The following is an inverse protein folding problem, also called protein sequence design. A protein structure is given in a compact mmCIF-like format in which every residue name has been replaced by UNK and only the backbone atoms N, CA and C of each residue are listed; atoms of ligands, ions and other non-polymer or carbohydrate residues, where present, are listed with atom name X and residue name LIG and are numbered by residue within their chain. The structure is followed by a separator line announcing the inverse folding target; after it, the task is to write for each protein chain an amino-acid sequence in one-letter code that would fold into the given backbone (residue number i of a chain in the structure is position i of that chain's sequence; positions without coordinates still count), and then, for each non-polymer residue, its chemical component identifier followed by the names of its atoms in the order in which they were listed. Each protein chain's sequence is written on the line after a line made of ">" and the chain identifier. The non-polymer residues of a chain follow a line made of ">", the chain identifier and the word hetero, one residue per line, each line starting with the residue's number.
data_IF_137931135435
#
_entry.id   IF_137931135435
#
_cell.length_a   1.000
_cell.length_b   1.000
_cell.length_c   1.000
_cell.angle_alpha   90.00
_cell.angle_beta   90.00
_cell.angle_gamma   90.00
#
_symmetry.space_group_name_H-M   'P 1'
#
loop_
_entity.id
_entity.type
_entity.pdbx_description
1 polymer ?
#
# COMPACT_ATOMS: atom_id res chain seq x y z
N UNK A 1 18.20 -2.37 -16.49
CA UNK A 1 17.24 -3.32 -17.24
C UNK A 1 15.88 -3.62 -17.89
N UNK A 2 15.27 -3.62 -16.10
CA UNK A 2 13.44 -3.00 -16.77
C UNK A 2 13.19 -2.23 -16.71
N UNK A 3 13.66 -0.53 -16.28
CA UNK A 3 13.50 0.42 -16.43
C UNK A 3 13.58 1.05 -17.51
N UNK A 4 14.12 0.54 -18.81
CA UNK A 4 14.41 0.68 -20.41
C UNK A 4 13.80 0.05 -20.77
N UNK A 5 12.98 -1.00 -20.60
CA UNK A 5 11.92 -2.02 -21.11
C UNK A 5 10.86 -1.53 -20.96
N UNK A 6 10.43 -1.14 -19.82
CA UNK A 6 9.23 -0.30 -19.59
C UNK A 6 9.07 0.94 -19.98
N UNK A 7 9.79 1.98 -20.32
CA UNK A 7 10.18 2.66 -20.79
C UNK A 7 10.21 3.20 -22.64
N UNK A 8 10.00 1.93 -22.91
CA UNK A 8 9.96 1.80 -24.52
C UNK A 8 8.70 1.25 -24.48
N UNK A 9 7.43 1.01 -23.88
CA UNK A 9 6.53 0.71 -23.82
C UNK A 9 5.90 0.80 -22.64
N UNK A 10 5.50 2.29 -21.63
CA UNK A 10 4.99 2.19 -20.35
C UNK A 10 3.32 1.37 -20.38
N UNK A 11 2.65 1.86 -21.29
CA UNK A 11 1.48 0.61 -21.68
C UNK A 11 1.11 -1.10 -21.79
N UNK A 12 2.14 -1.39 -22.38
CA UNK A 12 2.74 -2.65 -22.48
C UNK A 12 3.74 -3.40 -22.68
N UNK A 13 4.37 -3.33 -21.95
CA UNK A 13 6.00 -3.65 -21.55
C UNK A 13 6.21 -5.10 -21.94
N UNK A 14 7.23 -5.25 -22.83
CA UNK A 14 7.86 -6.47 -23.46
C UNK A 14 8.50 -7.25 -22.09
N UNK A 15 7.51 -8.21 -21.37
CA UNK A 15 7.13 -8.79 -20.40
C UNK A 15 8.98 -9.83 -20.55
N UNK A 16 8.87 -10.32 -21.76
CA UNK A 16 10.18 -11.55 -21.99
C UNK A 16 11.46 -10.55 -22.00
N UNK A 17 11.84 -9.57 -22.05
CA UNK A 17 13.05 -9.30 -21.90
C UNK A 17 13.12 -8.47 -20.63
N UNK A 18 12.16 -8.87 -19.54
CA UNK A 18 12.59 -8.78 -18.25
C UNK A 18 13.28 -9.41 -17.80
N UNK A 19 14.31 -8.62 -16.75
CA UNK A 19 15.15 -10.12 -16.06
C UNK A 19 14.62 -11.23 -15.04
N UNK A 20 14.78 -12.25 -15.50
CA UNK A 20 14.17 -13.89 -14.90
C UNK A 20 15.25 -14.27 -13.94
N UNK A 21 16.14 -13.39 -12.96
CA UNK A 21 17.19 -13.91 -12.43
C UNK A 21 16.32 -14.65 -10.87
N UNK A 22 16.65 -15.36 -10.34
CA UNK A 22 15.79 -15.74 -9.34
C UNK A 22 16.19 -14.66 -8.03
N UNK A 23 15.01 -14.62 -7.37
CA UNK A 23 15.15 -13.78 -5.95
C UNK A 23 15.21 -14.32 -4.70
N UNK A 24 14.10 -15.08 -4.56
CA UNK A 24 13.81 -15.60 -3.38
C UNK A 24 12.37 -15.39 -2.30
N UNK A 25 13.00 -15.47 -1.03
CA UNK A 25 11.93 -15.31 0.36
C UNK A 25 13.06 -14.68 0.97
N UNK A 26 12.52 -13.00 1.67
CA UNK A 26 13.11 -12.59 2.50
C UNK A 26 12.26 -12.30 3.79
N UNK A 27 12.43 -12.54 4.67
CA UNK A 27 12.49 -12.74 6.24
C UNK A 27 13.03 -11.65 6.94
N UNK A 28 12.16 -11.23 7.73
CA UNK A 28 12.45 -10.01 8.78
C UNK A 28 11.90 -10.49 9.97
N UNK A 29 12.07 -10.07 10.96
CA UNK A 29 11.58 -10.36 12.72
C UNK A 29 12.03 -9.17 13.79
N UNK A 30 11.53 -8.61 14.38
CA UNK A 30 11.38 -7.79 15.57
C UNK A 30 12.23 -6.51 15.15
N UNK A 31 11.72 -6.11 13.80
CA UNK A 31 12.57 -5.13 13.39
C UNK A 31 11.64 -3.68 13.90
N UNK A 32 12.36 -2.47 13.54
CA UNK A 32 11.25 -0.86 13.72
C UNK A 32 11.94 -0.27 12.49
N UNK A 33 11.52 0.77 12.09
CA UNK A 33 11.24 1.47 11.37
C UNK A 33 11.35 2.81 12.00
N UNK A 34 12.76 3.85 12.17
CA UNK A 34 12.86 5.05 12.03
C UNK A 34 12.57 6.56 11.29
N UNK A 35 12.02 7.11 11.27
CA UNK A 35 12.44 8.73 10.52
C UNK A 35 13.15 9.82 11.55
N UNK A 36 13.91 10.55 10.43
CA UNK A 36 14.65 11.81 11.33
C UNK A 36 13.84 12.77 11.04
N UNK A 37 13.55 13.06 12.34
CA UNK A 37 12.47 14.51 12.25
C UNK A 37 12.94 15.18 13.11
N UNK A 38 13.59 16.75 12.12
CA UNK A 38 14.23 17.72 12.92
C UNK A 38 15.87 16.94 13.66
N UNK A 39 16.66 16.07 13.03
CA UNK A 39 17.31 15.63 13.37
C UNK A 39 17.63 14.43 14.20
N UNK A 40 16.39 14.51 14.62
CA UNK A 40 16.14 13.31 16.09
C UNK A 40 15.02 12.31 15.45
N UNK A 41 15.92 10.83 15.13
CA UNK A 41 15.08 9.05 15.18
C UNK A 41 14.04 9.31 16.52
N UNK A 42 12.99 9.14 15.32
CA UNK A 42 11.96 8.60 15.99
C UNK A 42 11.22 7.51 15.82
N UNK A 43 10.65 6.46 16.67
CA UNK A 43 10.62 5.26 16.46
C UNK A 43 8.78 5.66 15.25
N UNK A 44 8.64 4.53 14.56
CA UNK A 44 7.66 4.91 13.53
C UNK A 44 6.77 3.76 13.98
N UNK A 45 7.58 2.59 13.43
CA UNK A 45 7.30 1.28 13.97
C UNK A 45 7.81 0.22 14.76
N UNK A 46 7.07 -0.27 15.31
CA UNK A 46 7.99 -1.38 16.58
C UNK A 46 7.82 -3.12 15.98
N UNK A 47 8.47 -3.88 16.41
CA UNK A 47 7.82 -5.08 16.73
C UNK A 47 7.47 -5.79 15.15
N UNK A 48 8.10 -5.23 14.49
CA UNK A 48 8.10 -5.17 12.93
C UNK A 48 8.02 -7.06 12.03
N UNK A 49 7.61 -7.59 11.61
CA UNK A 49 8.04 -9.25 11.17
C UNK A 49 6.70 -9.52 10.24
N UNK A 50 7.82 -10.36 9.29
CA UNK A 50 6.61 -10.58 8.07
C UNK A 50 8.04 -11.10 6.87
N UNK A 51 6.93 -11.56 5.92
CA UNK A 51 8.03 -12.41 4.95
C UNK A 51 7.81 -11.71 3.61
N UNK A 52 8.46 -11.64 2.47
CA UNK A 52 8.21 -10.95 1.32
C UNK A 52 8.82 -12.70 0.68
N UNK A 53 7.90 -13.11 -0.42
CA UNK A 53 8.08 -13.83 -1.26
C UNK A 53 8.09 -13.13 -2.72
N UNK A 54 9.55 -13.77 -3.61
CA UNK A 54 9.13 -13.06 -4.87
C UNK A 54 10.50 -14.54 -5.45
N UNK A 55 9.60 -15.62 -6.23
CA UNK A 55 10.89 -16.84 -6.81
C UNK A 55 11.68 -16.09 -7.80
N UNK A 56 11.30 -15.21 -8.62
CA UNK A 56 12.36 -15.14 -9.77
C UNK A 56 11.60 -13.29 -10.03
N UNK A 57 12.90 -12.80 -10.68
CA UNK A 57 12.30 -11.01 -11.05
C UNK A 57 11.05 -10.88 -11.90
N UNK A 58 11.05 -11.98 -12.70
CA UNK A 58 10.08 -11.80 -14.16
C UNK A 58 8.28 -12.85 -13.26
N UNK A 59 8.59 -13.28 -11.98
CA UNK A 59 7.62 -14.05 -11.22
C UNK A 59 6.21 -13.20 -10.29
N UNK A 60 5.40 -13.42 -9.85
CA UNK A 60 4.60 -13.02 -8.86
C UNK A 60 5.31 -12.60 -7.62
N UNK A 61 5.24 -11.42 -6.81
CA UNK A 61 5.69 -11.46 -5.57
C UNK A 61 4.12 -11.29 -4.34
N UNK A 62 4.48 -11.55 -3.13
CA UNK A 62 3.78 -11.42 -2.06
C UNK A 62 4.71 -10.85 -1.09
N UNK A 63 3.79 -10.15 0.37
CA UNK A 63 4.48 -9.76 1.01
C UNK A 63 3.59 -9.81 2.26
N UNK A 64 3.37 -10.35 3.51
CA UNK A 64 2.62 -9.96 4.82
C UNK A 64 3.34 -9.85 5.81
N UNK A 65 3.11 -8.69 6.60
CA UNK A 65 3.87 -8.06 7.65
C UNK A 65 2.87 -7.86 8.42
N UNK A 66 3.50 -7.71 9.91
CA UNK A 66 3.02 -7.36 10.88
C UNK A 66 4.22 -6.68 12.39
N UNK A 67 3.39 -5.90 12.53
CA UNK A 67 4.00 -4.74 13.35
C UNK A 67 3.16 -4.11 14.54
N UNK A 68 3.52 -2.96 15.38
CA UNK A 68 3.16 -1.82 16.19
C UNK A 68 3.23 -0.68 15.22
N UNK A 69 1.99 -0.28 15.77
CA UNK A 69 2.10 1.20 15.02
C UNK A 69 1.02 2.24 15.79
N UNK A 70 1.38 2.93 16.60
CA UNK A 70 1.20 3.64 17.65
C UNK A 70 0.17 3.31 19.00
N UNK A 71 1.21 2.34 19.46
CA UNK A 71 0.35 1.56 19.93
C UNK A 71 -0.30 0.13 19.47
N UNK A 72 -0.53 0.56 18.72
CA UNK A 72 -1.82 -0.21 17.36
C UNK A 72 -0.96 -1.56 16.95
N UNK A 73 -1.50 -3.03 16.75
CA UNK A 73 -1.07 -3.65 16.01
C UNK A 73 -1.82 -3.83 14.82
N UNK A 74 -1.10 -3.60 13.61
CA UNK A 74 -0.93 -3.33 12.09
C UNK A 74 -0.86 -4.73 11.37
N UNK A 75 -1.09 -5.56 10.29
CA UNK A 75 -1.34 -6.17 9.69
C UNK A 75 -1.30 -5.50 7.90
N UNK A 76 -0.56 -5.92 7.67
CA UNK A 76 0.24 -5.83 6.39
C UNK A 76 -0.11 -7.02 4.93
N UNK A 77 -1.14 -7.25 4.26
CA UNK A 77 -0.48 -8.08 3.03
C UNK A 77 -0.42 -7.18 1.56
N UNK A 78 0.36 -7.60 0.81
CA UNK A 78 0.25 -7.20 -0.27
C UNK A 78 0.64 -8.31 -1.11
N UNK A 79 0.28 -8.24 -2.78
CA UNK A 79 0.57 -8.84 -4.21
C UNK A 79 0.73 -8.39 -5.56
N UNK A 80 1.80 -8.44 -5.87
CA UNK A 80 1.81 -8.24 -7.39
C UNK A 80 1.97 -9.12 -8.52
N UNK A 81 1.29 -9.44 -9.11
CA UNK A 81 1.75 -10.50 -10.28
C UNK A 81 3.05 -10.05 -11.20
N UNK A 82 3.31 -8.52 -11.48
CA UNK A 82 3.99 -7.74 -11.96
C UNK A 82 5.04 -6.68 -11.00
N UNK A 83 5.72 -7.11 -10.05
CA UNK A 83 6.00 -6.27 -8.98
C UNK A 83 7.08 -5.57 -9.88
N UNK A 84 8.04 -6.40 -10.86
CA UNK A 84 9.48 -5.53 -11.08
C UNK A 84 8.66 -4.29 -12.58
N UNK A 85 7.44 -4.48 -12.63
CA UNK A 85 6.70 -3.33 -13.78
C UNK A 85 6.21 -2.58 -13.09
N UNK A 86 6.04 -2.68 -11.88
CA UNK A 86 5.65 -1.99 -10.97
C UNK A 86 6.58 -0.42 -10.63
N UNK A 87 7.59 -1.79 -9.92
CA UNK A 87 9.07 -0.59 -9.47
C UNK A 87 9.57 0.19 -10.73
N UNK A 88 9.62 -0.66 -11.61
CA UNK A 88 10.08 0.16 -12.96
C UNK A 88 8.96 1.59 -13.48
N UNK A 89 8.11 1.84 -13.03
CA UNK A 89 7.08 2.51 -13.16
C UNK A 89 6.22 2.23 -13.65
N UNK A 90 6.23 0.99 -14.78
CA UNK A 90 5.31 0.94 -15.65
C UNK A 90 3.53 0.22 -14.78
N UNK A 91 2.64 0.21 -15.35
CA UNK A 91 1.49 0.07 -14.98
C UNK A 91 0.91 -1.61 -14.65
N UNK A 92 0.69 -2.31 -13.16
CA UNK A 92 0.99 -3.72 -13.13
C UNK A 92 -0.17 -3.79 -11.88
N UNK A 93 -0.55 -4.97 -11.85
CA UNK A 93 -1.99 -5.49 -11.14
C UNK A 93 -1.04 -5.51 -9.52
N UNK A 94 -1.98 -4.54 -8.73
CA UNK A 94 -1.17 -4.79 -6.87
C UNK A 94 -2.62 -5.09 -6.41
N UNK A 95 -2.74 -5.66 -5.23
CA UNK A 95 -3.58 -6.03 -3.94
C UNK A 95 -3.06 -5.68 -2.94
N UNK A 96 -3.79 -5.03 -1.97
CA UNK A 96 -3.18 -4.36 -0.74
C UNK A 96 -4.62 -4.75 0.02
N UNK A 97 -3.83 -5.06 1.33
CA UNK A 97 -4.90 -5.52 2.66
C UNK A 97 -3.92 -4.97 4.01
N UNK A 98 -4.82 -3.85 4.68
CA UNK A 98 -4.21 -3.61 6.03
C UNK A 98 -5.09 -3.71 6.93
N UNK A 99 -4.90 -4.18 8.00
CA UNK A 99 -5.69 -4.41 9.16
C UNK A 99 -4.98 -3.55 10.25
N UNK A 100 -5.73 -2.64 11.10
CA UNK A 100 -6.02 -2.43 12.23
C UNK A 100 -7.09 -2.29 12.93
N UNK A 101 -6.95 -2.66 14.93
CA UNK A 101 -8.38 -2.23 15.19
C UNK A 101 -9.04 -1.20 15.07
N UNK A 102 -7.85 0.23 14.75
CA UNK A 102 -9.04 1.52 14.87
C UNK A 102 -9.81 1.30 13.14
N UNK A 103 -9.25 0.42 11.88
CA UNK A 103 -9.34 0.60 10.72
C UNK A 103 -9.00 -0.60 9.46
N UNK A 104 -9.80 -0.95 8.76
CA UNK A 104 -9.66 -1.66 7.76
C UNK A 104 -9.25 -0.99 6.38
N UNK A 105 -8.33 -1.33 5.81
CA UNK A 105 -8.68 -0.77 4.15
C UNK A 105 -8.29 -2.01 3.19
N UNK A 106 -8.31 -2.29 2.02
CA UNK A 106 -8.01 -3.14 1.24
C UNK A 106 -8.20 -1.98 -0.53
N UNK A 107 -7.30 -2.67 -1.31
CA UNK A 107 -6.62 -2.09 -2.83
C UNK A 107 -7.05 -3.37 -3.60
N UNK A 108 -7.45 -3.11 -4.16
CA UNK A 108 -7.24 -4.46 -5.54
C UNK A 108 -7.68 -3.34 -7.34
N UNK A 109 -6.50 -3.31 -7.50
CA UNK A 109 -6.51 -2.66 -9.51
C UNK A 109 -4.60 -2.59 -9.77
N UNK A 110 -4.83 -1.73 -10.30
CA UNK A 110 -3.37 -0.99 -11.11
C UNK A 110 -2.98 -0.34 -10.67
N UNK A 111 -1.33 0.09 -10.43
CA UNK A 111 -0.71 0.74 -10.12
C UNK A 111 0.65 1.46 -10.56
N UNK A 112 1.49 2.12 -10.77
CA UNK A 112 2.74 2.54 -11.11
C UNK A 112 3.25 3.32 -10.40
N UNK A 113 4.86 3.18 -9.85
CA UNK A 113 5.59 3.99 -9.06
C UNK A 113 6.74 4.25 -9.43
N UNK A 114 6.40 5.26 -10.87
CA UNK A 114 6.61 6.52 -11.33
C UNK A 114 6.79 7.48 -11.15
N UNK A 115 7.46 8.10 -11.50
CA UNK A 115 7.66 9.98 -11.16
C UNK A 115 6.17 10.40 -10.69
N UNK A 116 4.91 10.04 -11.84
CA UNK A 116 3.80 10.75 -11.21
C UNK A 116 3.04 9.32 -11.49
N UNK A 117 3.52 9.19 -10.08
CA UNK A 117 2.43 7.41 -9.51
C UNK A 117 0.85 8.00 -9.65
N UNK A 118 0.60 6.51 -9.96
CA UNK A 118 -0.93 6.32 -10.66
C UNK A 118 -1.24 5.08 -10.02
N UNK A 119 -2.77 5.29 -9.38
CA UNK A 119 -3.70 4.15 -8.90
C UNK A 119 -4.91 3.99 -9.96
N UNK A 120 -5.38 2.97 -9.97
CA UNK A 120 -6.78 2.99 -10.48
C UNK A 120 -6.95 1.33 -9.75
N UNK A 121 -8.19 1.49 -8.92
CA UNK A 121 -8.29 0.35 -8.30
C UNK A 121 -9.73 0.62 -7.69
N UNK A 122 -10.25 -0.63 -7.17
CA UNK A 122 -11.24 -0.78 -5.97
C UNK A 122 -10.49 -0.37 -4.59
N UNK A 123 -11.47 0.43 -3.62
CA UNK A 123 -10.93 0.76 -2.59
C UNK A 123 -12.29 0.73 -1.33
N UNK A 124 -11.36 -0.26 -0.65
CA UNK A 124 -12.76 -0.29 0.36
C UNK A 124 -12.31 0.15 2.08
N UNK A 125 -12.66 0.82 2.70
CA UNK A 125 -12.67 1.57 4.13
C UNK A 125 -13.66 1.40 4.89
N UNK A 126 -13.35 0.87 6.01
CA UNK A 126 -13.86 0.76 7.14
C UNK A 126 -13.27 0.78 8.51
N UNK A 127 -14.22 1.33 9.28
CA UNK A 127 -13.53 1.93 10.61
C UNK A 127 -15.10 2.20 11.74
N UNK A 128 -14.37 1.32 12.63
CA UNK A 128 -15.79 1.21 13.49
C UNK A 128 -15.78 2.53 14.76
N UNK A 129 -14.77 3.27 14.61
CA UNK A 129 -14.68 4.67 14.94
C UNK A 129 -14.57 5.57 14.04
N UNK A 130 -14.92 6.68 13.59
CA UNK A 130 -13.84 7.82 13.03
C UNK A 130 -13.22 8.42 13.64
N UNK A 131 -13.66 9.31 14.88
CA UNK A 131 -12.90 9.62 16.02
C UNK A 131 -11.91 8.60 16.25
N UNK A 132 -12.13 7.68 16.61
CA UNK A 132 -10.53 6.93 17.19
C UNK A 132 -9.69 6.42 16.09
N UNK A 133 -9.91 6.75 14.77
CA UNK A 133 -9.17 6.90 13.77
C UNK A 133 -8.28 8.00 13.15
N UNK A 134 -8.86 9.25 13.70
CA UNK A 134 -8.50 10.49 13.32
C UNK A 134 -7.35 10.46 14.77
N UNK A 135 -7.92 9.97 16.01
CA UNK A 135 -6.97 10.12 17.25
C UNK A 135 -5.48 9.61 16.80
N UNK A 136 -5.68 8.07 16.33
CA UNK A 136 -4.74 7.02 16.14
C UNK A 136 -3.67 7.57 15.03
N UNK A 137 -3.77 8.27 14.51
CA UNK A 137 -3.47 8.96 12.86
C UNK A 137 -2.94 10.25 13.81
N UNK A 138 -3.24 10.81 14.52
CA UNK A 138 -2.23 11.92 15.12
C UNK A 138 -2.98 12.99 13.86
N UNK A 139 -3.86 13.02 12.96
CA UNK A 139 -4.15 14.00 11.91
C UNK A 139 -3.94 15.61 11.93
N UNK A 140 -4.06 15.96 13.52
CA UNK A 140 -4.63 17.27 14.41
C UNK A 140 -5.95 17.85 13.77
N UNK A 141 -6.73 17.20 13.52
CA UNK A 141 -8.14 17.35 13.17
C UNK A 141 -8.72 17.35 14.70
N UNK A 142 -9.49 18.39 15.04
CA UNK A 142 -10.69 18.41 16.18
C UNK A 142 -11.04 17.52 16.58
N UNK A 143 -11.33 16.20 17.89
CA UNK A 143 -12.38 15.21 17.73
C UNK A 143 -13.43 15.72 17.22
N UNK A 144 -14.32 16.95 17.44
CA UNK A 144 -15.67 17.50 17.77
C UNK A 144 -17.00 16.95 16.95
N UNK A 145 -16.29 16.84 15.55
CA UNK A 145 -17.31 16.75 14.37
C UNK A 145 -17.67 15.12 14.01
N UNK A 146 -16.29 13.80 14.29
CA UNK A 146 -16.43 12.89 13.79
C UNK A 146 -17.23 11.95 14.67
N UNK A 147 -18.72 11.65 14.60
CA UNK A 147 -19.26 10.82 14.83
C UNK A 147 -19.62 9.45 14.40
N UNK A 148 -19.37 8.51 14.88
CA UNK A 148 -19.50 6.88 14.00
C UNK A 148 -18.80 6.18 13.66
N UNK A 149 -19.07 4.60 13.36
CA UNK A 149 -18.54 3.98 12.68
C UNK A 149 -19.04 4.80 10.95
N UNK A 150 -17.99 4.16 9.94
CA UNK A 150 -18.21 4.07 8.71
C UNK A 150 -17.63 3.04 7.86
N UNK A 151 -18.27 2.60 6.97
CA UNK A 151 -17.56 2.16 5.48
C UNK A 151 -17.87 2.82 3.88
N UNK A 152 -16.80 2.66 3.54
CA UNK A 152 -16.41 3.70 2.32
C UNK A 152 -16.25 2.33 1.20
N UNK A 153 -17.12 2.08 0.05
CA UNK A 153 -16.64 1.41 -1.31
C UNK A 153 -16.47 2.05 -2.00
N UNK A 154 -15.08 2.71 -3.24
CA UNK A 154 -15.20 3.57 -4.40
C UNK A 154 -14.27 3.07 -4.95
N UNK A 155 -14.89 3.26 -6.64
CA UNK A 155 -13.49 3.22 -7.30
C UNK A 155 -13.27 4.36 -7.45
N UNK A 156 -11.28 4.14 -7.37
CA UNK A 156 -10.59 5.12 -7.03
C UNK A 156 -9.62 5.36 -8.73
N UNK A 157 -9.63 6.21 -9.16
CA UNK A 157 -8.45 6.93 -10.24
C UNK A 157 -7.50 7.87 -9.55
N UNK A 158 -6.09 7.78 -9.37
CA UNK A 158 -4.95 8.89 -8.78
C UNK A 158 -4.14 9.13 -9.45
N UNK A 159 -3.15 10.23 -10.35
CA UNK A 159 -2.58 10.77 -11.39
C UNK A 159 -2.50 12.30 -10.62
N UNK A 160 -1.32 12.74 -10.54
CA UNK A 160 -0.59 13.92 -10.55
C UNK A 160 -1.41 15.11 -9.50
N UNK A 161 -1.45 14.54 -8.79
CA UNK A 161 -2.26 15.00 -7.93
C UNK A 161 -3.77 15.52 -7.77
N UNK A 162 -4.75 14.67 -9.03
CA UNK A 162 -5.79 14.19 -8.62
C UNK A 162 -6.25 13.13 -8.77
N UNK A 163 -7.47 13.02 -7.72
CA UNK A 163 -7.75 11.81 -7.15
C UNK A 163 -9.46 12.31 -7.77
N UNK A 164 -9.77 11.15 -8.37
CA UNK A 164 -11.69 11.04 -9.19
C UNK A 164 -11.31 9.60 -8.00
N UNK A 165 -13.17 10.00 -7.67
CA UNK A 165 -14.15 8.61 -7.08
C UNK A 165 -15.73 8.39 -7.56
N UNK A 166 -15.48 7.55 -8.39
CA UNK A 166 -16.51 6.71 -9.38
C UNK A 166 -17.50 5.51 -8.05
N UNK A 167 -18.58 5.98 -8.03
CA UNK A 167 -19.57 5.06 -7.76
C UNK A 167 -19.03 4.96 -6.04
N UNK A 168 -19.21 6.04 -5.91
CA UNK A 168 -18.61 5.49 -3.99
C UNK A 168 -20.06 5.91 -3.41
N UNK A 169 -20.06 4.31 -2.61
CA UNK A 169 -20.98 3.97 -1.33
C UNK A 169 -20.61 4.54 -0.34
N UNK A 170 -20.98 5.50 0.64
CA UNK A 170 -20.78 5.56 1.96
C UNK A 170 -21.69 4.98 2.78
N UNK A 171 -21.75 4.29 4.34
CA UNK A 171 -22.78 3.29 4.92
C UNK A 171 -22.07 3.74 6.32
N UNK A 172 -23.22 4.15 7.28
CA UNK A 172 -22.98 3.95 8.76
C UNK A 172 -22.99 1.98 8.98
N UNK A 173 -21.44 1.62 9.76
CA UNK A 173 -21.94 0.13 10.06
C UNK A 173 -21.52 0.36 11.25
#
# INVERSE_FOLDING_TARGET
>A
AARGVVNADPAKPDLDKLPADTFGTVEFRDGRMVASVNGKDVEILSSLSGQATWAAMNSNATLSATGIWRGESVTVDAASPRPLVLFAGGTAPLTLSFKAAPATFSFDGTASMSENAYFDGQVKFAAPSLRRVLEWSQAGIAPSAAIGSVSISSKVTASAGRIKFENTALAQI
#
